data_IF_770768424344
#
_entry.id   IF_770768424344
#
_cell.length_a   1.000
_cell.length_b   1.000
_cell.length_c   1.000
_cell.angle_alpha   90.00
_cell.angle_beta   90.00
_cell.angle_gamma   90.00
#
_symmetry.space_group_name_H-M   'P 1'
#
loop_
_entity.id
_entity.type
_entity.pdbx_description
1 polymer ?
#
# COMPACT_ATOMS: atom_id res chain seq x y z
N UNK A 1 -22.85 0.62 45.33
CA UNK A 1 -23.08 0.76 43.81
C UNK A 1 -22.27 2.02 43.34
N UNK A 2 -21.94 1.37 42.08
CA UNK A 2 -21.67 1.65 40.85
C UNK A 2 -20.27 2.56 40.79
N UNK A 3 -19.23 1.47 40.16
CA UNK A 3 -18.77 1.48 38.93
C UNK A 3 -18.44 2.77 38.01
N UNK A 4 -17.23 3.57 38.18
CA UNK A 4 -17.24 4.20 36.68
C UNK A 4 -15.55 4.54 36.33
N UNK A 5 -15.37 3.48 35.65
CA UNK A 5 -14.06 3.09 34.80
C UNK A 5 -14.01 4.37 33.36
N UNK A 6 -13.12 5.66 33.96
CA UNK A 6 -12.63 6.32 32.48
C UNK A 6 -11.81 5.42 32.01
N UNK A 7 -12.27 4.85 30.95
CA UNK A 7 -11.63 4.57 29.48
C UNK A 7 -11.68 5.70 29.08
N UNK A 8 -9.86 6.15 29.28
CA UNK A 8 -8.79 6.83 28.85
C UNK A 8 -9.38 6.07 27.16
N UNK A 9 -10.18 6.60 26.20
CA UNK A 9 -10.03 6.53 24.62
C UNK A 9 -8.82 7.36 24.34
N UNK A 10 -7.69 6.35 24.18
CA UNK A 10 -6.59 6.41 23.29
C UNK A 10 -6.70 7.13 21.87
N UNK A 11 -7.24 8.26 21.84
CA UNK A 11 -7.47 8.55 20.13
C UNK A 11 -6.14 8.77 19.67
N UNK A 12 -5.58 8.17 18.80
CA UNK A 12 -4.20 7.44 18.12
C UNK A 12 -4.72 8.79 17.30
N UNK A 13 -4.00 9.68 17.58
CA UNK A 13 -3.60 11.34 16.87
C UNK A 13 -2.79 10.45 15.90
N UNK A 14 -3.33 10.64 14.54
CA UNK A 14 -2.25 10.15 13.55
C UNK A 14 -1.05 11.04 13.28
N UNK A 15 -0.25 10.60 13.42
CA UNK A 15 1.24 11.50 13.43
C UNK A 15 1.44 11.77 12.24
N UNK A 16 0.92 13.75 12.75
CA UNK A 16 0.93 14.36 11.62
C UNK A 16 2.21 14.57 10.61
N UNK A 17 2.80 14.11 10.85
CA UNK A 17 4.01 14.51 9.72
C UNK A 17 4.51 12.80 8.72
N UNK A 18 3.55 11.72 8.88
CA UNK A 18 3.98 10.68 7.85
C UNK A 18 2.61 10.77 6.89
N UNK A 19 3.29 11.06 5.85
CA UNK A 19 1.63 10.14 4.07
C UNK A 19 1.43 8.98 4.92
N UNK A 20 0.15 8.99 5.00
CA UNK A 20 -0.63 7.23 5.26
C UNK A 20 -0.83 6.49 3.86
N UNK A 21 -0.14 6.97 3.05
CA UNK A 21 -0.01 5.85 1.78
C UNK A 21 0.42 4.25 2.08
N UNK A 22 1.76 4.65 3.05
CA UNK A 22 2.30 2.92 2.89
C UNK A 22 1.02 2.24 4.10
N UNK A 23 0.72 2.70 5.08
CA UNK A 23 -0.28 1.70 5.57
C UNK A 23 -1.47 1.70 4.93
N UNK A 24 -2.10 2.55 3.72
CA UNK A 24 -2.75 2.18 3.14
C UNK A 24 -2.65 1.43 2.09
N UNK A 25 -1.56 0.67 1.72
CA UNK A 25 -1.31 0.44 0.71
C UNK A 25 -1.43 -1.14 1.43
N UNK A 26 -0.86 -1.36 2.38
CA UNK A 26 -0.72 -2.65 2.96
C UNK A 26 -2.13 -3.21 3.61
N UNK A 27 -3.06 -1.99 4.25
CA UNK A 27 -4.56 -2.64 4.44
C UNK A 27 -4.90 -2.93 3.01
N UNK A 28 -5.04 -1.94 1.97
CA UNK A 28 -6.04 -2.20 0.67
C UNK A 28 -5.21 -3.96 0.22
N UNK A 29 -4.15 -4.15 0.28
CA UNK A 29 -3.59 -4.94 -0.84
C UNK A 29 -4.00 -5.99 0.13
N UNK A 30 -3.84 -6.31 1.89
CA UNK A 30 -3.75 -7.45 2.17
C UNK A 30 -2.37 -7.86 2.99
N UNK A 31 -1.45 -7.21 2.13
CA UNK A 31 0.02 -7.62 2.46
C UNK A 31 0.27 -8.10 3.44
N UNK A 32 0.78 -9.17 3.97
CA UNK A 32 1.18 -10.32 5.16
C UNK A 32 0.06 -10.71 6.04
N UNK A 33 -1.54 -10.35 5.37
CA UNK A 33 -2.87 -10.73 6.22
C UNK A 33 -3.56 -11.68 5.53
N UNK A 34 -3.16 -11.98 4.07
CA UNK A 34 -4.36 -12.36 2.65
C UNK A 34 -3.06 -13.32 2.59
N UNK A 35 -3.30 -14.72 1.88
CA UNK A 35 -2.33 -15.42 1.08
C UNK A 35 -2.09 -14.78 -0.32
N UNK A 36 -3.47 -13.82 -0.59
CA UNK A 36 -3.72 -13.73 -2.08
C UNK A 36 -3.75 -12.19 -2.06
N UNK A 37 -3.75 -10.95 -2.83
CA UNK A 37 -3.85 -9.89 -2.58
C UNK A 37 -5.45 -9.56 -3.08
N UNK A 38 -5.89 -8.33 -2.72
CA UNK A 38 -7.49 -8.05 -2.67
C UNK A 38 -7.29 -6.64 -2.38
N UNK A 39 -8.43 -6.09 -3.95
CA UNK A 39 -8.81 -4.70 -3.00
C UNK A 39 -9.89 -4.57 -1.75
N UNK A 40 -9.31 -4.07 -0.95
CA UNK A 40 -10.03 -4.14 0.35
C UNK A 40 -10.56 -2.99 0.19
N UNK A 41 -11.43 -2.42 -0.16
CA UNK A 41 -11.64 -0.54 -0.16
C UNK A 41 -12.54 -0.27 1.12
N UNK A 42 -13.06 -1.26 1.37
CA UNK A 42 -14.02 -1.33 2.88
C UNK A 42 -12.94 -1.10 3.88
N UNK A 43 -11.83 -1.70 3.83
CA UNK A 43 -10.82 -1.50 5.23
C UNK A 43 -10.35 -0.19 5.40
N UNK A 44 -9.84 0.40 3.52
CA UNK A 44 -9.58 2.18 3.82
C UNK A 44 -10.63 2.94 4.54
N UNK A 45 -11.97 2.28 3.96
CA UNK A 45 -13.39 3.58 4.70
C UNK A 45 -13.30 3.49 6.29
N UNK A 46 -13.05 2.09 6.37
CA UNK A 46 -13.33 1.76 7.95
C UNK A 46 -12.07 2.49 8.68
N UNK A 47 -10.83 2.71 8.03
CA UNK A 47 -9.70 3.09 8.67
C UNK A 47 -9.56 4.45 8.29
N UNK A 48 -9.19 5.26 7.64
CA UNK A 48 -9.28 6.59 7.39
C UNK A 48 -10.52 7.39 7.03
N UNK A 49 -11.85 6.83 6.65
CA UNK A 49 -13.09 7.66 6.48
C UNK A 49 -13.13 7.25 5.04
N UNK A 50 -14.55 7.96 4.80
CA UNK A 50 -15.38 7.94 3.33
C UNK A 50 -14.31 8.55 2.76
N UNK A 51 -14.15 10.40 2.94
CA UNK A 51 -13.24 11.37 1.67
C UNK A 51 -11.79 10.20 1.56
N UNK A 52 -10.95 10.60 2.66
CA UNK A 52 -9.79 10.23 2.65
C UNK A 52 -9.64 8.46 2.23
N UNK A 53 -10.30 7.42 2.50
CA UNK A 53 -10.18 6.39 1.93
C UNK A 53 -9.87 6.45 0.33
N UNK A 54 -11.70 7.09 0.14
CA UNK A 54 -11.25 7.31 -1.28
C UNK A 54 -10.00 7.68 -1.92
N UNK A 55 -9.16 8.76 -1.41
CA UNK A 55 -8.42 9.55 -2.14
C UNK A 55 -7.41 8.79 -2.14
N UNK A 56 -7.02 7.82 -0.87
CA UNK A 56 -6.17 6.74 -0.54
C UNK A 56 -5.91 5.85 -1.48
N UNK A 57 -7.28 5.47 -1.92
CA UNK A 57 -7.48 4.43 -3.40
C UNK A 57 -6.95 5.00 -4.40
N UNK A 58 -7.57 5.81 -4.86
CA UNK A 58 -7.10 6.39 -6.00
C UNK A 58 -5.53 6.83 -6.45
N UNK A 59 -4.78 6.80 -5.15
CA UNK A 59 -3.83 6.82 -5.27
C UNK A 59 -2.98 5.59 -5.44
N UNK A 60 -3.61 4.63 -4.78
CA UNK A 60 -2.81 3.65 -4.70
C UNK A 60 -3.34 2.30 -6.02
N UNK A 61 -4.04 3.29 -6.52
CA UNK A 61 -4.93 2.50 -7.94
C UNK A 61 -3.94 3.42 -9.22
N UNK A 62 -3.39 4.30 -8.84
CA UNK A 62 -2.34 5.10 -9.93
C UNK A 62 -1.22 4.37 -9.87
N UNK A 63 -0.54 4.57 -8.41
CA UNK A 63 0.56 3.78 -8.20
C UNK A 63 0.85 2.08 -8.77
N UNK A 64 -0.20 1.51 -8.90
CA UNK A 64 -0.40 -0.04 -10.12
C UNK A 64 -0.14 0.16 -10.94
N UNK A 65 -1.32 1.44 -11.77
CA UNK A 65 -0.95 1.26 -13.33
C UNK A 65 0.22 1.91 -13.75
N UNK A 66 0.94 2.26 -12.71
CA UNK A 66 2.06 3.11 -13.09
C UNK A 66 3.22 1.74 -13.50
N UNK A 67 3.01 1.20 -12.02
CA UNK A 67 4.08 -0.55 -11.79
C UNK A 67 3.59 -1.02 -13.44
N UNK A 68 2.34 -1.14 -13.89
CA UNK A 68 1.84 -2.39 -14.95
C UNK A 68 2.53 -1.27 -16.77
N UNK A 69 2.69 -0.01 -16.36
CA UNK A 69 2.85 1.06 -17.53
C UNK A 69 4.39 0.60 -17.74
N UNK A 70 5.47 0.76 -16.77
CA UNK A 70 6.72 0.53 -16.47
C UNK A 70 7.10 -0.43 -17.63
N UNK A 71 8.01 -0.21 -18.75
CA UNK A 71 8.90 -0.80 -19.52
C UNK A 71 9.79 -1.52 -19.09
N UNK A 72 9.24 -2.94 -18.24
CA UNK A 72 9.94 -3.73 -17.99
C UNK A 72 10.21 -4.85 -18.92
N UNK A 73 11.63 -4.33 -19.74
CA UNK A 73 11.86 -5.15 -20.97
C UNK A 73 11.66 -6.77 -20.91
N UNK A 74 11.63 -7.49 -21.29
CA UNK A 74 11.34 -9.28 -21.25
C UNK A 74 12.89 -9.51 -19.99
N UNK A 75 13.08 -10.11 -19.06
CA UNK A 75 13.84 -10.38 -18.46
C UNK A 75 15.37 -10.80 -19.48
N UNK A 76 16.01 -9.76 -19.14
CA UNK A 76 17.37 -10.01 -19.37
C UNK A 76 18.19 -11.07 -19.09
N UNK A 77 18.83 -12.24 -20.12
CA UNK A 77 19.09 -13.28 -19.75
C UNK A 77 20.80 -13.20 -18.61
N UNK A 78 21.19 -11.50 -18.81
CA UNK A 78 22.19 -11.69 -17.45
C UNK A 78 21.91 -11.01 -16.25
N UNK A 79 20.91 -10.59 -16.03
CA UNK A 79 20.04 -9.82 -14.90
C UNK A 79 19.50 -10.90 -14.32
N UNK A 80 20.33 -10.99 -12.51
CA UNK A 80 19.21 -11.74 -12.20
C UNK A 80 18.04 -11.60 -11.46
N UNK A 81 17.86 -9.70 -11.45
CA UNK A 81 16.45 -9.87 -10.76
C UNK A 81 15.40 -9.81 -11.93
N UNK A 82 13.99 -10.01 -11.00
CA UNK A 82 12.81 -10.60 -11.12
C UNK A 82 12.56 -9.12 -12.08
N UNK A 83 11.45 -9.60 -12.68
CA UNK A 83 10.43 -8.15 -12.94
C UNK A 83 9.86 -6.92 -12.06
N UNK A 84 9.60 -8.27 -11.32
CA UNK A 84 9.00 -7.24 -9.93
C UNK A 84 10.14 -5.87 -9.45
N UNK A 85 11.01 -6.91 -8.83
CA UNK A 85 12.70 -5.93 -8.32
C UNK A 85 12.91 -4.73 -9.13
N UNK A 86 12.74 -5.18 -11.01
CA UNK A 86 13.19 -3.66 -11.84
C UNK A 86 11.97 -3.10 -11.87
N UNK A 87 10.99 -3.21 -11.46
CA UNK A 87 9.65 -2.44 -11.80
C UNK A 87 9.94 -1.25 -10.32
N UNK A 88 9.88 -1.73 -9.03
CA UNK A 88 10.19 -0.84 -8.23
C UNK A 88 11.28 -0.33 -8.02
N UNK A 89 12.17 -0.66 -8.54
CA UNK A 89 13.70 0.03 -8.60
C UNK A 89 13.35 1.59 -9.68
N UNK A 90 12.39 1.66 -10.48
CA UNK A 90 11.83 2.64 -11.50
C UNK A 90 10.86 3.07 -10.90
N UNK A 91 10.10 2.66 -9.94
CA UNK A 91 8.85 3.29 -9.39
C UNK A 91 9.45 4.43 -8.73
N UNK A 92 10.74 4.05 -7.38
CA UNK A 92 11.04 4.13 -5.93
C UNK A 92 11.47 5.77 -5.95
N UNK A 93 12.69 6.24 -6.82
CA UNK A 93 12.40 7.60 -7.34
C UNK A 93 11.77 8.02 -7.58
N UNK A 94 10.65 8.20 -8.34
CA UNK A 94 9.90 8.83 -8.84
C UNK A 94 8.59 9.35 -6.82
N UNK A 95 8.08 7.99 -6.04
CA UNK A 95 7.43 8.09 -5.39
C UNK A 95 8.24 8.34 -4.14
N UNK A 96 8.88 9.20 -3.70
CA UNK A 96 9.83 9.19 -1.84
C UNK A 96 8.93 9.16 -0.98
N UNK A 97 7.44 9.63 -1.01
CA UNK A 97 6.84 8.99 0.13
C UNK A 97 6.42 7.46 0.50
N UNK A 98 6.90 6.48 -0.26
CA UNK A 98 6.99 5.08 -0.29
C UNK A 98 8.43 4.52 0.41
N UNK A 99 8.00 3.68 1.44
CA UNK A 99 8.93 3.49 2.61
C UNK A 99 9.01 1.58 1.82
N UNK A 100 10.01 0.98 2.53
CA UNK A 100 10.27 -0.27 2.57
C UNK A 100 8.64 -1.33 2.68
N UNK A 101 7.76 -0.80 3.31
CA UNK A 101 6.16 -1.33 3.70
C UNK A 101 5.46 -1.60 2.42
N UNK A 102 5.27 0.01 2.13
CA UNK A 102 4.60 0.18 0.82
C UNK A 102 5.31 -0.11 -0.59
N UNK A 103 6.35 -0.39 -0.28
CA UNK A 103 6.93 -0.85 -1.42
C UNK A 103 6.83 -2.55 -2.14
N UNK A 104 7.40 -3.67 -0.51
CA UNK A 104 7.37 -4.66 -0.59
C UNK A 104 5.93 -4.98 -0.88
N UNK A 105 4.65 -4.60 -0.33
CA UNK A 105 3.24 -4.43 -0.72
C UNK A 105 2.80 -4.41 -2.09
N UNK A 106 3.46 -3.41 -2.76
CA UNK A 106 3.27 -3.54 -4.22
C UNK A 106 4.01 -4.21 -4.56
N UNK A 107 5.12 -4.89 -4.49
CA UNK A 107 5.92 -5.73 -5.38
C UNK A 107 5.35 -6.74 -5.26
N UNK A 108 4.61 -7.24 -3.92
CA UNK A 108 3.67 -8.92 -3.84
C UNK A 108 2.81 -8.91 -4.45
N UNK A 109 1.78 -7.48 -4.67
CA UNK A 109 0.43 -7.36 -5.10
C UNK A 109 1.14 -7.39 -6.73
N UNK A 110 2.14 -6.86 -7.43
CA UNK A 110 2.32 -6.73 -9.03
C UNK A 110 2.41 -8.33 -9.22
N UNK A 111 3.60 -9.19 -8.61
CA UNK A 111 4.11 -10.74 -8.84
C UNK A 111 2.78 -11.08 -8.89
N UNK A 112 1.51 -11.22 -7.98
CA UNK A 112 0.19 -11.57 -8.16
C UNK A 112 -0.40 -10.92 -9.86
N UNK A 113 -0.29 -9.95 -9.91
CA UNK A 113 -1.19 -9.34 -11.54
C UNK A 113 -2.55 -9.18 -10.77
N UNK A 114 -2.56 -8.76 -9.61
CA UNK A 114 -3.82 -8.46 -9.34
C UNK A 114 -4.07 -6.69 -10.21
N UNK A 115 -5.39 -6.65 -10.48
CA UNK A 115 -5.51 -5.61 -11.21
C UNK A 115 -7.22 -5.15 -11.13
#
# INVERSE_FOLDING_TARGET
>A
MSNVAVLRAVTAEPDAGADPINEAIVLYTGFGRSPFPRARTNDLVTRFGAEQGADLKQRIAALLEELQQQPVGAPDKRSKKSVTERAIEQLQPHHPELDESGLKALAWTYSFGLR
#
